data_IF_901478411898
#
_entry.id   IF_901478411898
#
_cell.length_a   1.000
_cell.length_b   1.000
_cell.length_c   1.000
_cell.angle_alpha   90.00
_cell.angle_beta   90.00
_cell.angle_gamma   90.00
#
_symmetry.space_group_name_H-M   'P 1'
#
loop_
_entity.id
_entity.type
_entity.pdbx_description
1 polymer ?
#
# COMPACT_ATOMS: atom_id res chain seq x y z
N UNK A 1 -1.84 -4.76 19.78
CA UNK A 1 -1.24 -3.91 19.38
C UNK A 1 0.66 -4.48 19.11
N UNK A 2 1.08 -4.78 20.32
CA UNK A 2 2.62 -4.71 20.47
C UNK A 2 3.06 -6.17 19.08
N UNK A 3 2.55 -7.10 19.43
CA UNK A 3 2.74 -8.18 18.48
C UNK A 3 2.92 -7.89 17.03
N UNK A 4 1.62 -7.19 16.12
CA UNK A 4 1.22 -6.42 15.03
C UNK A 4 2.79 -5.68 14.79
N UNK A 5 2.93 -4.69 15.64
CA UNK A 5 3.83 -3.89 15.06
C UNK A 5 5.07 -4.38 15.09
N UNK A 6 5.39 -5.24 16.18
CA UNK A 6 6.90 -6.36 15.93
C UNK A 6 6.94 -7.16 14.58
N UNK A 7 5.94 -7.72 14.30
CA UNK A 7 6.23 -8.17 12.79
C UNK A 7 6.46 -7.67 12.11
N UNK A 8 5.53 -6.45 11.63
CA UNK A 8 6.04 -5.31 10.82
C UNK A 8 6.92 -4.63 10.29
N UNK A 9 7.79 -4.12 11.62
CA UNK A 9 9.28 -4.25 11.75
C UNK A 9 10.36 -5.03 11.26
N UNK A 10 10.21 -6.69 11.44
CA UNK A 10 10.57 -7.16 10.88
C UNK A 10 11.19 -7.93 9.13
N UNK A 11 9.37 -7.11 8.40
CA UNK A 11 9.67 -7.30 7.31
C UNK A 11 10.27 -6.77 6.03
N UNK A 12 10.83 -5.93 6.51
CA UNK A 12 12.29 -5.13 6.34
C UNK A 12 13.24 -6.07 5.96
N UNK A 13 13.51 -6.94 6.72
CA UNK A 13 14.78 -8.05 6.65
C UNK A 13 14.47 -8.64 5.53
N UNK A 14 15.56 -8.58 4.88
CA UNK A 14 16.37 -9.41 3.63
C UNK A 14 15.52 -9.01 2.49
N UNK A 15 14.28 -7.83 2.59
CA UNK A 15 13.73 -7.57 1.45
C UNK A 15 14.49 -6.76 0.41
N UNK A 16 14.08 -7.09 -1.00
CA UNK A 16 15.22 -6.38 -2.34
C UNK A 16 14.57 -5.07 -2.91
N UNK A 17 13.45 -4.63 -2.01
CA UNK A 17 13.04 -3.53 -2.51
C UNK A 17 11.80 -3.25 -1.46
N UNK A 18 11.30 -1.91 -1.61
CA UNK A 18 9.98 -1.22 -1.07
C UNK A 18 8.91 -1.94 -1.14
N UNK A 19 8.66 -2.24 -2.52
CA UNK A 19 7.25 -2.73 -3.26
C UNK A 19 7.07 -4.41 -2.41
N UNK A 20 8.29 -5.30 -2.52
CA UNK A 20 8.09 -6.72 -1.40
C UNK A 20 7.82 -6.49 0.11
N UNK A 21 8.45 -5.21 0.64
CA UNK A 21 8.09 -5.23 2.14
C UNK A 21 6.47 -4.95 1.73
N UNK A 22 5.94 -4.03 1.23
CA UNK A 22 4.44 -3.52 1.08
C UNK A 22 3.76 -4.88 0.95
N UNK A 23 4.02 -5.85 0.16
CA UNK A 23 3.45 -6.98 -0.10
C UNK A 23 3.50 -8.07 0.96
N UNK A 24 4.65 -7.75 1.24
CA UNK A 24 4.58 -8.40 3.28
C UNK A 24 3.84 -8.01 3.92
N UNK A 25 3.54 -6.64 3.93
CA UNK A 25 2.10 -5.86 4.92
C UNK A 25 0.92 -6.36 4.68
N UNK A 26 0.63 -5.98 3.37
CA UNK A 26 -0.94 -6.09 2.85
C UNK A 26 -0.85 -7.43 3.43
N UNK A 27 0.14 -8.44 3.18
CA UNK A 27 -0.60 -10.15 3.29
C UNK A 27 -0.65 -10.22 4.56
N UNK A 28 0.41 -10.02 5.61
CA UNK A 28 0.35 -9.98 7.17
C UNK A 28 -1.17 -9.80 7.11
N UNK A 29 -1.41 -8.56 7.29
CA UNK A 29 -2.63 -7.97 8.08
C UNK A 29 -3.90 -8.45 7.26
N UNK A 30 -3.58 -8.64 6.27
CA UNK A 30 -5.09 -9.52 4.95
C UNK A 30 -5.56 -10.77 6.24
N UNK A 31 -4.21 -11.70 6.37
CA UNK A 31 -4.22 -13.17 6.57
C UNK A 31 -4.38 -13.01 8.54
N UNK A 32 -4.00 -12.21 9.00
CA UNK A 32 -3.93 -12.39 10.52
C UNK A 32 -4.40 -11.28 11.20
N UNK A 33 -5.36 -10.87 11.11
CA UNK A 33 -7.00 -10.10 11.57
C UNK A 33 -8.11 -10.91 11.21
N UNK A 34 -7.97 -11.42 11.90
CA UNK A 34 -9.32 -13.40 12.21
C UNK A 34 -9.72 -12.57 13.53
N UNK A 35 -11.00 -13.35 13.50
CA UNK A 35 -11.94 -13.70 14.17
C UNK A 35 -11.39 -14.93 15.26
N UNK A 36 -11.28 -14.33 16.71
CA UNK A 36 -11.05 -15.35 17.16
C UNK A 36 -11.70 -16.37 17.44
N UNK A 37 -12.96 -16.61 17.82
CA UNK A 37 -13.62 -18.16 17.87
C UNK A 37 -13.88 -18.82 16.37
N UNK A 38 -13.79 -18.13 15.32
CA UNK A 38 -13.56 -19.03 13.58
C UNK A 38 -12.54 -18.79 13.19
N UNK A 39 -11.71 -18.08 13.36
CA UNK A 39 -10.14 -17.91 12.78
C UNK A 39 -10.93 -17.07 11.06
N UNK A 40 -11.43 -16.97 10.90
CA UNK A 40 -11.83 -16.16 9.69
C UNK A 40 -11.63 -15.06 9.52
N UNK A 41 -11.24 -14.79 8.31
CA UNK A 41 -10.23 -13.23 8.08
C UNK A 41 -11.20 -12.01 8.45
N UNK A 42 -11.12 -11.44 9.03
CA UNK A 42 -11.77 -10.10 9.07
C UNK A 42 -12.05 -9.25 8.14
N UNK A 43 -11.11 -8.72 7.16
CA UNK A 43 -10.65 -8.06 6.01
C UNK A 43 -10.94 -8.57 4.69
N UNK A 44 -11.79 -7.81 4.12
CA UNK A 44 -11.90 -8.08 2.62
C UNK A 44 -11.02 -7.82 2.02
N UNK A 45 -10.19 -6.64 2.09
CA UNK A 45 -9.55 -6.01 1.36
C UNK A 45 -8.53 -4.70 2.31
N UNK A 46 -7.11 -5.06 1.82
CA UNK A 46 -6.00 -4.22 2.66
C UNK A 46 -5.24 -3.29 1.51
N UNK A 47 -4.93 -2.17 1.32
CA UNK A 47 -4.28 -1.33 0.17
C UNK A 47 -3.19 -0.26 1.20
N UNK A 48 -1.95 -0.64 0.87
CA UNK A 48 -0.66 0.02 1.62
C UNK A 48 -0.65 1.39 0.22
N UNK A 49 -0.56 2.49 0.50
CA UNK A 49 -0.41 4.16 -0.14
C UNK A 49 0.79 4.29 0.47
N UNK A 50 1.88 4.88 -0.34
CA UNK A 50 2.62 5.88 -0.03
C UNK A 50 2.80 6.68 -0.64
N UNK A 51 2.96 7.79 0.33
CA UNK A 51 2.85 9.72 -0.43
C UNK A 51 4.20 9.60 -1.17
N UNK A 52 3.94 10.43 -2.18
CA UNK A 52 5.17 10.78 -3.20
C UNK A 52 4.85 12.35 -3.21
N UNK A 53 6.08 13.21 -3.79
CA UNK A 53 5.66 14.42 -4.67
C UNK A 53 5.13 14.24 -6.06
N UNK A 54 4.38 15.09 -6.95
CA UNK A 54 4.24 14.51 -8.11
C UNK A 54 5.39 14.43 -8.96
N UNK A 55 6.04 15.40 -9.05
CA UNK A 55 7.43 14.80 -9.31
C UNK A 55 8.01 13.74 -9.49
N UNK A 56 8.39 12.92 -8.72
CA UNK A 56 9.25 11.26 -8.22
C UNK A 56 7.79 10.49 -8.42
N UNK A 57 6.51 10.80 -8.82
CA UNK A 57 5.78 9.48 -9.63
C UNK A 57 5.98 9.00 -10.76
N UNK A 58 5.95 7.77 -11.00
CA UNK A 58 6.68 7.24 -12.65
C UNK A 58 5.60 7.72 -13.36
N UNK A 59 5.98 7.48 -14.47
CA UNK A 59 5.00 8.16 -15.92
C UNK A 59 4.21 7.87 -15.92
N UNK A 60 3.67 6.80 -16.24
CA UNK A 60 2.63 6.11 -15.93
C UNK A 60 1.53 6.87 -15.14
N UNK A 61 1.71 6.61 -14.42
CA UNK A 61 1.03 7.45 -12.88
C UNK A 61 0.61 8.55 -12.96
N UNK A 62 1.74 9.50 -13.61
CA UNK A 62 1.33 11.10 -13.58
C UNK A 62 0.37 11.19 -15.09
N UNK A 63 0.67 10.25 -16.31
CA UNK A 63 -0.26 10.69 -16.96
C UNK A 63 -1.81 10.21 -16.53
N UNK A 64 -1.88 8.53 -15.61
CA UNK A 64 -3.07 8.33 -14.70
C UNK A 64 -3.81 9.81 -13.85
N UNK A 65 -2.86 10.40 -13.14
CA UNK A 65 -3.21 11.43 -12.38
C UNK A 65 -3.75 12.60 -13.49
N UNK A 66 -3.30 13.12 -14.22
CA UNK A 66 -3.12 14.13 -15.44
C UNK A 66 -5.20 13.57 -16.18
N UNK A 67 -5.09 12.72 -16.48
CA UNK A 67 -6.02 12.02 -16.62
C UNK A 67 -7.44 12.51 -15.51
N UNK A 68 -7.36 12.08 -14.53
CA UNK A 68 -8.56 12.48 -13.36
C UNK A 68 -8.53 13.82 -13.42
N UNK A 69 -7.14 14.72 -13.24
CA UNK A 69 -6.97 15.97 -12.69
C UNK A 69 -7.83 16.86 -13.74
N UNK A 70 -7.95 16.31 -14.98
CA UNK A 70 -8.13 17.42 -16.48
C UNK A 70 -7.05 18.16 -16.84
N UNK A 71 -5.73 18.31 -16.22
CA UNK A 71 -4.89 19.15 -15.97
C UNK A 71 -3.90 18.60 -15.21
N UNK A 72 -2.36 19.27 -15.85
CA UNK A 72 -1.28 18.85 -14.87
C UNK A 72 -1.26 19.58 -13.24
N UNK A 73 -0.89 18.91 -12.58
CA UNK A 73 -0.59 19.79 -11.64
C UNK A 73 0.50 20.99 -11.14
N UNK A 74 -0.33 21.95 -11.04
CA UNK A 74 0.74 23.21 -10.88
C UNK A 74 2.02 23.20 -10.12
N UNK A 75 1.58 22.26 -8.66
CA UNK A 75 2.71 22.28 -8.35
C UNK A 75 3.58 21.19 -8.16
N UNK A 76 4.92 21.17 -8.39
CA UNK A 76 5.76 20.06 -8.39
C UNK A 76 5.49 18.61 -7.51
N UNK A 77 5.79 19.35 -6.16
CA UNK A 77 5.11 18.99 -5.15
C UNK A 77 4.12 18.27 -4.22
N UNK A 78 3.12 18.61 -5.36
CA UNK A 78 1.70 17.94 -5.17
C UNK A 78 1.97 16.41 -4.31
N UNK A 79 1.58 16.06 -3.12
CA UNK A 79 1.19 14.99 -2.61
C UNK A 79 0.44 13.85 -3.26
N UNK A 80 0.66 13.12 -4.03
CA UNK A 80 0.28 11.86 -4.52
C UNK A 80 0.44 10.49 -3.82
N UNK A 81 -0.78 10.28 -3.48
CA UNK A 81 -0.76 8.56 -3.18
C UNK A 81 -1.23 7.70 -3.86
N UNK A 82 0.55 7.54 -3.84
CA UNK A 82 0.37 5.86 -4.51
C UNK A 82 0.41 4.80 -3.76
N UNK A 83 -0.91 3.63 -4.98
CA UNK A 83 -0.65 2.44 -4.78
C UNK A 83 0.43 1.94 -3.98
N UNK A 84 0.88 0.90 -3.37
CA UNK A 84 2.16 -0.19 -3.45
C UNK A 84 2.24 -1.28 -3.33
N UNK A 85 1.06 -1.33 -2.53
CA UNK A 85 0.32 -3.12 -2.57
C UNK A 85 -0.78 -3.16 -2.24
N UNK A 86 -1.53 -4.74 -2.54
CA UNK A 86 -3.10 -4.68 -2.39
C UNK A 86 -3.11 -6.20 -1.62
N UNK A 87 -4.00 -6.88 -0.92
CA UNK A 87 -4.25 -7.89 -0.80
C UNK A 87 -5.80 -7.95 -0.31
N UNK A 88 -6.83 -8.61 -0.91
CA UNK A 88 -7.90 -8.91 -0.73
C UNK A 88 -9.03 -9.64 -1.99
N UNK A 89 -9.52 -9.59 -1.59
CA UNK A 89 -11.07 -10.00 -3.07
C UNK A 89 -10.57 -8.71 -4.39
N UNK A 90 -10.56 -9.34 -5.22
CA UNK A 90 -10.89 -8.54 -6.41
C UNK A 90 -12.16 -8.55 -6.66
N UNK A 91 -12.77 -7.08 -6.74
CA UNK A 91 -13.90 -7.40 -7.31
C UNK A 91 -13.94 -7.65 -8.92
#
# INVERSE_FOLDING_TARGET
>A
MTRCGAELRKMGKNASSMEQVADKIVRYLYNHIVEEDTGARCLSLVRLFKTHPYEDVDPELKRFAVDALGHEPEVASTKCLTLSATAGVKD
#
